data_IF_020586791316
#
_entry.id   IF_020586791316
#
_cell.length_a   1.000
_cell.length_b   1.000
_cell.length_c   1.000
_cell.angle_alpha   90.00
_cell.angle_beta   90.00
_cell.angle_gamma   90.00
#
_symmetry.space_group_name_H-M   'P 1'
#
loop_
_entity.id
_entity.type
_entity.pdbx_description
1 polymer ?
#
# COMPACT_ATOMS: atom_id res chain seq x y z
N UNK A 1 -7.10 46.93 -17.03
CA UNK A 1 -6.00 46.28 -17.92
C UNK A 1 -5.14 45.24 -16.72
N UNK A 2 -6.46 44.48 -16.33
CA UNK A 2 -6.03 42.93 -15.07
C UNK A 2 -6.29 41.51 -14.85
N UNK A 3 -7.35 41.58 -16.33
CA UNK A 3 -7.62 40.80 -16.91
C UNK A 3 -6.19 39.32 -17.67
N UNK A 4 -5.38 39.93 -17.71
CA UNK A 4 -4.26 39.52 -18.40
C UNK A 4 -3.48 38.29 -17.64
N UNK A 5 -3.10 38.73 -16.80
CA UNK A 5 -1.92 38.40 -15.33
C UNK A 5 -2.65 36.87 -14.96
N UNK A 6 -4.11 36.30 -15.14
CA UNK A 6 -4.27 34.65 -14.73
C UNK A 6 -4.02 33.88 -15.63
N UNK A 7 -4.05 33.86 -16.59
CA UNK A 7 -4.02 32.51 -17.85
C UNK A 7 -2.44 32.07 -17.93
N UNK A 8 -1.71 32.32 -17.23
CA UNK A 8 -0.06 31.87 -17.53
C UNK A 8 -0.01 30.98 -16.61
N UNK A 9 0.05 30.34 -15.35
CA UNK A 9 0.98 29.11 -14.88
C UNK A 9 0.37 28.04 -14.24
N UNK A 10 -1.07 27.49 -14.77
CA UNK A 10 -1.43 25.86 -14.60
C UNK A 10 -1.50 25.66 -16.05
N UNK A 11 -0.37 25.27 -16.52
CA UNK A 11 0.42 24.35 -17.44
C UNK A 11 0.27 23.18 -16.70
N UNK A 12 -0.04 22.64 -16.48
CA UNK A 12 -0.60 20.77 -15.69
C UNK A 12 0.32 20.22 -16.98
N UNK A 13 1.23 20.04 -16.51
CA UNK A 13 2.37 18.89 -17.18
C UNK A 13 1.24 17.87 -17.98
N UNK A 14 1.34 17.83 -19.42
CA UNK A 14 0.30 17.66 -20.66
C UNK A 14 0.40 15.93 -19.50
N UNK A 15 -0.61 15.30 -19.65
CA UNK A 15 -0.91 13.74 -19.61
C UNK A 15 -0.73 13.16 -21.06
N UNK A 16 1.06 13.29 -21.29
CA UNK A 16 1.31 12.54 -22.48
C UNK A 16 1.42 11.77 -22.28
N UNK A 17 0.42 10.89 -23.27
CA UNK A 17 0.30 9.40 -23.69
C UNK A 17 1.14 9.03 -23.00
N UNK A 18 1.34 7.53 -22.73
CA UNK A 18 2.49 6.63 -22.14
C UNK A 18 2.32 6.03 -23.03
N UNK A 19 3.16 5.94 -24.15
CA UNK A 19 3.68 4.87 -25.14
C UNK A 19 5.31 4.26 -23.97
N UNK A 20 4.17 3.25 -22.94
CA UNK A 20 4.88 2.66 -22.74
C UNK A 20 6.12 1.73 -23.58
N UNK A 21 7.33 2.40 -24.33
CA UNK A 21 8.07 1.17 -24.85
C UNK A 21 8.18 -0.25 -23.63
N UNK A 22 8.01 -0.98 -24.19
CA UNK A 22 7.63 -2.21 -23.59
C UNK A 22 8.77 -2.68 -22.92
N UNK A 23 9.43 -1.93 -21.93
CA UNK A 23 10.64 -2.73 -21.42
C UNK A 23 10.81 -3.39 -19.89
N UNK A 24 10.82 -4.82 -19.88
CA UNK A 24 10.12 -5.76 -19.09
C UNK A 24 10.74 -5.43 -17.48
N UNK A 25 11.55 -4.56 -17.32
CA UNK A 25 12.08 -3.96 -16.30
C UNK A 25 11.02 -3.77 -15.61
N UNK A 26 10.44 -3.06 -15.59
CA UNK A 26 9.29 -2.27 -14.49
C UNK A 26 8.11 -3.66 -14.15
N UNK A 27 7.65 -4.49 -14.82
CA UNK A 27 7.21 -5.66 -14.52
C UNK A 27 8.07 -6.46 -13.71
N UNK A 28 9.34 -6.70 -13.68
CA UNK A 28 10.34 -7.63 -13.57
C UNK A 28 10.52 -7.46 -11.81
N UNK A 29 10.84 -5.88 -12.03
CA UNK A 29 10.96 -4.89 -10.51
C UNK A 29 10.00 -5.08 -9.56
N UNK A 30 8.36 -4.84 -10.14
CA UNK A 30 7.31 -5.09 -9.23
C UNK A 30 6.59 -6.51 -8.66
N UNK A 31 7.33 -7.85 -9.46
CA UNK A 31 7.51 -8.90 -9.08
C UNK A 31 8.30 -9.34 -8.46
N UNK A 32 9.50 -8.88 -8.60
CA UNK A 32 10.89 -8.91 -7.37
C UNK A 32 10.32 -8.24 -6.17
N UNK A 33 9.49 -7.58 -6.02
CA UNK A 33 9.28 -6.50 -4.91
C UNK A 33 8.23 -7.46 -4.27
N UNK A 34 6.94 -8.06 -4.88
CA UNK A 34 6.27 -8.97 -4.19
C UNK A 34 6.71 -10.11 -3.59
N UNK A 35 7.77 -10.94 -4.88
CA UNK A 35 8.35 -11.95 -3.98
C UNK A 35 8.84 -12.26 -2.77
N UNK A 36 9.84 -11.29 -3.02
CA UNK A 36 10.61 -11.11 -1.42
C UNK A 36 9.74 -10.53 -0.50
N UNK A 37 8.57 -9.54 -0.32
CA UNK A 37 8.05 -9.37 0.27
C UNK A 37 7.00 -10.66 0.95
N UNK A 38 6.80 -11.58 0.07
CA UNK A 38 6.13 -12.63 0.56
C UNK A 38 6.97 -13.85 0.65
N UNK A 39 8.10 -13.87 0.14
CA UNK A 39 9.33 -14.76 0.96
C UNK A 39 9.37 -14.26 2.67
N UNK A 40 9.90 -12.79 2.81
CA UNK A 40 9.61 -12.37 3.95
C UNK A 40 8.50 -12.72 4.98
N UNK A 41 6.94 -12.78 4.09
CA UNK A 41 6.13 -13.36 4.81
C UNK A 41 6.08 -14.66 5.58
N UNK A 42 6.81 -15.17 4.62
CA UNK A 42 6.49 -16.58 4.22
C UNK A 42 7.85 -17.26 5.88
N UNK A 43 9.11 -16.79 5.79
CA UNK A 43 9.95 -16.55 6.44
C UNK A 43 9.93 -16.74 7.89
N UNK A 44 9.13 -15.14 7.91
CA UNK A 44 9.20 -14.15 9.45
C UNK A 44 7.89 -14.60 10.16
N UNK A 45 7.34 -15.87 10.01
CA UNK A 45 5.98 -16.38 10.17
C UNK A 45 5.94 -16.11 12.13
N UNK A 46 7.01 -16.05 12.51
CA UNK A 46 6.82 -15.85 14.18
C UNK A 46 7.29 -14.07 13.97
N UNK A 47 7.85 -13.08 13.36
CA UNK A 47 8.41 -11.83 13.77
C UNK A 47 7.17 -11.18 14.00
N UNK A 48 5.66 -11.47 13.36
CA UNK A 48 4.58 -10.87 13.54
C UNK A 48 3.28 -11.70 13.66
N UNK A 49 3.96 -12.00 14.57
CA UNK A 49 2.61 -12.73 15.44
C UNK A 49 1.37 -11.45 15.87
N UNK A 50 0.24 -11.33 15.92
CA UNK A 50 -0.31 -10.16 16.40
C UNK A 50 -0.13 -10.14 17.94
N UNK A 51 0.89 -10.05 18.35
CA UNK A 51 1.56 -9.82 20.04
C UNK A 51 1.66 -8.15 19.74
N UNK A 52 2.09 -7.68 19.03
CA UNK A 52 2.17 -6.01 19.29
C UNK A 52 0.42 -5.47 20.09
N UNK A 53 0.66 -4.83 20.28
CA UNK A 53 -0.66 -3.90 21.29
C UNK A 53 -1.30 -3.77 19.97
N UNK A 54 -0.69 -3.08 18.84
CA UNK A 54 -2.07 -2.50 18.10
C UNK A 54 -1.92 -3.33 17.02
N UNK A 55 -1.49 -4.36 16.08
CA UNK A 55 -2.32 -5.20 15.61
C UNK A 55 -3.30 -6.21 15.85
N UNK A 56 -3.40 -6.38 17.24
CA UNK A 56 -4.67 -6.98 17.94
C UNK A 56 -5.91 -6.22 18.25
N UNK A 57 -5.61 -4.51 18.19
CA UNK A 57 -6.82 -3.64 18.36
C UNK A 57 -6.98 -3.52 17.61
N UNK A 58 -6.48 -3.58 16.08
CA UNK A 58 -6.63 -3.02 14.27
C UNK A 58 -7.85 -4.77 14.37
N UNK A 59 -8.04 -5.53 14.80
CA UNK A 59 -8.14 -6.62 14.47
C UNK A 59 -9.42 -7.06 15.22
N UNK A 60 -9.45 -6.64 16.45
CA UNK A 60 -10.84 -6.84 17.46
C UNK A 60 -12.02 -5.63 16.70
N UNK A 61 -11.34 -4.23 16.37
CA UNK A 61 -12.00 -3.57 15.64
C UNK A 61 -13.12 -3.72 14.54
N UNK A 62 -11.86 -5.07 13.06
CA UNK A 62 -12.67 -5.56 12.47
C UNK A 62 -13.53 -6.43 12.61
N UNK A 63 -13.38 -7.31 14.09
CA UNK A 63 -13.88 -7.86 14.90
C UNK A 63 -15.12 -7.89 15.21
N UNK A 64 -15.39 -6.39 15.58
CA UNK A 64 -16.67 -5.66 15.83
C UNK A 64 -17.67 -5.12 14.57
N UNK A 65 -17.08 -4.91 13.51
CA UNK A 65 -17.81 -4.41 12.61
C UNK A 65 -18.23 -5.45 11.77
N UNK A 66 -17.32 -6.49 11.71
CA UNK A 66 -18.39 -8.15 11.29
C UNK A 66 -19.53 -8.57 12.30
N UNK A 67 -19.28 -8.45 13.08
CA UNK A 67 -19.98 -8.81 14.52
C UNK A 67 -21.36 -7.77 14.47
N UNK A 68 -21.29 -6.41 13.89
CA UNK A 68 -22.40 -5.65 13.83
C UNK A 68 -22.23 -4.61 15.05
N UNK A 69 -21.14 -4.55 16.11
CA UNK A 69 -21.17 -3.60 16.98
C UNK A 69 -20.37 -2.34 16.38
N UNK A 70 -20.12 -2.27 15.70
CA UNK A 70 -19.27 -0.93 14.75
C UNK A 70 -18.04 -0.65 14.89
N UNK A 71 -17.22 0.40 14.93
CA UNK A 71 -16.11 0.93 15.13
C UNK A 71 -15.70 0.85 16.96
N UNK A 72 -15.69 -0.06 17.32
CA UNK A 72 -15.90 -0.54 18.81
C UNK A 72 -14.34 -1.42 19.36
N UNK A 73 -13.78 -0.90 20.10
CA UNK A 73 -12.84 -1.36 20.75
C UNK A 73 -13.04 -1.60 22.39
N UNK A 74 -12.49 -3.22 22.98
CA UNK A 74 -13.24 -3.44 24.18
C UNK A 74 -14.91 -2.99 24.69
N UNK A 75 -15.63 -3.07 23.70
CA UNK A 75 -17.31 -2.73 23.74
C UNK A 75 -17.38 -1.41 23.54
N UNK A 76 -16.85 -1.00 23.83
CA UNK A 76 -17.14 0.79 23.64
C UNK A 76 -16.45 1.35 22.31
N UNK A 77 -17.36 2.06 21.70
CA UNK A 77 -17.20 3.22 20.36
C UNK A 77 -15.83 3.83 20.90
N UNK A 78 -14.62 3.61 19.10
CA UNK A 78 -13.34 4.50 19.73
C UNK A 78 -13.45 5.26 17.85
N UNK A 79 -13.03 6.48 18.44
CA UNK A 79 -11.84 6.67 17.62
C UNK A 79 -10.51 6.91 17.20
N UNK A 80 -9.97 6.16 18.62
CA UNK A 80 -8.48 5.39 18.34
C UNK A 80 -7.92 5.33 17.38
N UNK A 81 -8.30 4.72 16.44
CA UNK A 81 -7.96 4.22 14.93
C UNK A 81 -8.37 5.03 13.74
N UNK A 82 -7.56 5.50 13.09
CA UNK A 82 -8.83 5.80 11.76
C UNK A 82 -9.38 4.57 11.11
N UNK A 83 -10.64 4.48 10.91
CA UNK A 83 -11.78 3.72 10.24
C UNK A 83 -10.79 3.01 8.95
N UNK A 84 -10.50 3.48 8.27
CA UNK A 84 -10.28 2.71 6.89
C UNK A 84 -9.28 1.92 7.16
N UNK A 85 -8.35 1.46 7.80
CA UNK A 85 -7.72 0.48 7.51
C UNK A 85 -8.36 -1.01 8.38
N UNK A 86 -8.96 -0.45 9.75
CA UNK A 86 -10.11 -1.91 10.29
C UNK A 86 -10.97 -2.00 9.40
N UNK A 87 -11.91 -1.16 8.59
CA UNK A 87 -13.02 -1.64 7.64
C UNK A 87 -12.00 -2.34 6.69
N UNK A 88 -10.57 -2.18 5.92
CA UNK A 88 -10.50 -2.68 5.17
C UNK A 88 -9.95 -4.39 6.01
N UNK A 89 -9.45 -4.60 7.08
CA UNK A 89 -9.66 -5.42 7.43
C UNK A 89 -10.77 -6.51 7.75
N UNK A 90 -11.78 -5.73 8.58
CA UNK A 90 -13.02 -6.48 8.47
C UNK A 90 -13.49 -6.91 6.87
N UNK A 91 -13.54 -6.29 5.59
CA UNK A 91 -13.57 -6.73 4.30
C UNK A 91 -13.04 -8.04 3.85
N UNK A 92 -11.46 -7.78 4.35
CA UNK A 92 -10.14 -9.03 4.01
C UNK A 92 -10.78 -9.94 4.84
N UNK A 93 -11.27 -10.21 6.10
CA UNK A 93 -11.66 -10.88 6.62
C UNK A 93 -13.08 -11.69 6.24
N UNK A 94 -13.95 -11.00 5.72
CA UNK A 94 -15.39 -11.84 5.37
C UNK A 94 -14.98 -12.17 3.85
N UNK A 95 -14.00 -11.83 3.34
CA UNK A 95 -13.99 -12.55 1.86
C UNK A 95 -12.76 -13.64 1.96
N UNK A 96 -11.69 -13.76 2.59
CA UNK A 96 -10.69 -14.56 2.87
C UNK A 96 -10.59 -15.60 4.20
N UNK A 97 -11.52 -15.02 4.96
CA UNK A 97 -11.53 -15.55 6.36
C UNK A 97 -10.89 -14.90 7.15
N UNK A 98 -10.65 -15.48 8.90
CA UNK A 98 -9.86 -15.08 9.75
C UNK A 98 -8.13 -14.95 9.13
N UNK A 99 -7.36 -15.53 8.19
CA UNK A 99 -6.62 -16.28 8.02
C UNK A 99 -5.76 -14.69 7.97
N UNK A 100 -4.81 -14.34 9.43
CA UNK A 100 -4.02 -13.58 8.44
C UNK A 100 -2.48 -14.17 7.89
N UNK A 101 -2.43 -14.66 7.56
CA UNK A 101 -1.85 -15.23 6.43
C UNK A 101 -2.02 -14.64 5.16
N UNK A 102 -3.62 -14.68 4.90
CA UNK A 102 -3.76 -14.15 3.97
C UNK A 102 -4.04 -12.57 3.67
N UNK A 103 -3.83 -11.93 5.21
CA UNK A 103 -4.22 -10.20 5.11
C UNK A 103 -2.91 -10.17 4.71
N UNK A 104 -1.89 -10.59 5.35
CA UNK A 104 -0.19 -10.34 5.04
C UNK A 104 -0.01 -10.74 3.46
N UNK A 105 -0.60 -11.96 3.10
CA UNK A 105 0.22 -12.06 1.50
C UNK A 105 -0.61 -10.58 0.97
N UNK A 106 -2.16 -10.32 1.18
CA UNK A 106 -2.61 -9.39 0.61
C UNK A 106 -1.73 -8.16 0.52
N UNK A 107 -1.32 -8.13 1.81
CA UNK A 107 -0.41 -6.24 1.76
C UNK A 107 0.51 -6.63 1.55
N UNK A 108 1.36 -8.01 0.86
CA UNK A 108 2.73 -8.24 0.11
C UNK A 108 2.40 -7.56 -1.32
N UNK A 109 1.08 -8.12 -1.76
CA UNK A 109 1.05 -7.25 -3.14
C UNK A 109 0.37 -5.99 -3.31
N UNK A 110 -0.14 -5.50 -2.11
CA UNK A 110 -0.10 -4.16 -2.14
C UNK A 110 1.09 -2.95 -1.87
N UNK A 111 2.04 -3.76 -1.43
CA UNK A 111 3.38 -2.97 -1.26
C UNK A 111 3.78 -3.19 -3.00
N UNK A 112 4.06 -4.21 -3.12
CA UNK A 112 4.39 -4.24 -4.96
C UNK A 112 3.90 -3.66 -5.56
N UNK A 113 2.24 -3.10 -5.89
CA UNK A 113 1.77 -1.66 -6.64
C UNK A 113 2.15 -0.37 -6.15
N UNK A 114 2.77 -0.66 -5.11
CA UNK A 114 3.02 1.02 -4.41
C UNK A 114 4.39 0.84 -4.70
N UNK A 115 5.45 -0.11 -5.37
CA UNK A 115 6.46 -0.01 -5.79
C UNK A 115 5.91 0.74 -7.31
N UNK A 116 5.26 -0.01 -8.04
CA UNK A 116 4.70 0.53 -9.10
C UNK A 116 4.28 1.68 -9.07
N UNK A 117 3.64 2.20 -8.19
CA UNK A 117 3.35 3.71 -8.04
C UNK A 117 4.34 4.49 -7.99
N UNK A 118 4.99 4.57 -7.50
CA UNK A 118 6.26 4.90 -6.92
C UNK A 118 7.19 5.27 -8.11
N UNK A 119 7.62 4.43 -9.27
CA UNK A 119 8.03 4.66 -10.36
C UNK A 119 7.11 5.36 -11.58
N UNK A 120 5.62 5.60 -11.31
CA UNK A 120 4.86 6.09 -12.02
C UNK A 120 5.28 7.75 -11.52
N UNK A 121 5.31 7.76 -10.18
CA UNK A 121 4.96 8.92 -9.36
C UNK A 121 6.50 9.92 -9.86
N UNK A 122 7.55 9.06 -9.87
CA UNK A 122 9.13 9.67 -10.00
C UNK A 122 9.48 9.86 -11.54
N UNK A 123 9.03 9.25 -12.51
CA UNK A 123 8.48 9.32 -13.70
C UNK A 123 7.79 10.68 -14.40
N UNK A 124 7.29 11.21 -13.23
CA UNK A 124 6.40 12.44 -14.03
C UNK A 124 7.52 13.39 -13.48
N UNK A 125 8.26 13.15 -12.86
CA UNK A 125 9.49 14.50 -12.71
C UNK A 125 10.56 14.13 -13.06
N UNK A 126 11.05 13.47 -12.84
CA UNK A 126 12.38 12.32 -13.05
C UNK A 126 12.79 11.92 -14.31
N UNK A 127 13.81 11.63 -15.26
CA UNK A 127 14.19 10.68 -16.41
C UNK A 127 13.81 9.01 -15.74
N UNK A 128 14.35 8.35 -16.91
CA UNK A 128 13.37 7.11 -16.87
C UNK A 128 14.49 6.47 -15.41
N UNK A 129 15.80 6.55 -15.86
CA UNK A 129 16.50 5.91 -14.70
C UNK A 129 16.55 6.13 -13.11
N UNK A 130 16.19 7.23 -13.02
CA UNK A 130 15.55 7.96 -11.81
C UNK A 130 14.18 7.10 -11.03
N UNK A 131 13.58 7.39 -12.02
CA UNK A 131 12.27 6.38 -11.68
C UNK A 131 12.47 4.65 -11.27
N UNK A 132 13.67 4.37 -12.34
CA UNK A 132 14.05 2.44 -11.79
C UNK A 132 14.22 2.35 -10.55
N UNK A 133 15.58 3.33 -10.22
CA UNK A 133 16.33 3.53 -9.07
C UNK A 133 15.30 3.52 -7.53
N UNK A 134 14.65 4.80 -7.82
CA UNK A 134 13.60 5.12 -6.70
C UNK A 134 12.58 3.92 -6.76
N UNK A 135 12.12 3.22 -7.43
CA UNK A 135 11.03 2.19 -7.30
C UNK A 135 11.72 1.19 -6.62
N UNK A 136 13.02 0.81 -7.75
CA UNK A 136 14.24 -0.15 -6.48
C UNK A 136 14.57 -0.27 -4.74
N UNK A 137 15.06 1.02 -4.79
CA UNK A 137 14.92 1.46 -3.37
C UNK A 137 14.05 1.37 -2.54
N UNK A 138 12.61 1.90 -2.89
CA UNK A 138 11.78 1.79 -2.73
C UNK A 138 11.40 -0.38 -2.24
N UNK A 139 11.85 -0.99 -3.25
CA UNK A 139 11.61 -2.41 -3.13
C UNK A 139 12.11 -3.51 -1.76
N UNK A 140 13.22 -2.90 -1.79
CA UNK A 140 13.97 -3.39 -1.08
C UNK A 140 14.24 -2.68 0.37
N UNK A 141 14.08 -1.50 0.55
CA UNK A 141 13.41 -0.60 2.35
C UNK A 141 13.30 -1.72 2.94
N UNK A 142 13.98 -2.23 3.66
CA UNK A 142 13.79 -2.85 4.79
C UNK A 142 12.22 -2.74 5.76
N UNK A 143 11.72 -1.41 6.01
CA UNK A 143 11.01 -1.32 6.96
C UNK A 143 9.66 -0.91 5.89
N UNK A 144 9.75 -1.48 4.44
CA UNK A 144 8.69 -1.14 3.68
C UNK A 144 8.65 -2.88 3.10
N UNK A 145 8.91 -3.64 3.60
CA UNK A 145 8.98 -5.07 3.39
C UNK A 145 8.57 -5.96 4.05
N UNK A 146 8.45 -5.35 5.37
CA UNK A 146 8.39 -6.11 6.58
C UNK A 146 7.76 -5.33 7.82
#
# INVERSE_FOLDING_TARGET
>A
MEKAAVKAELKLPAVESARQSGSPVLPVLVFFAIAVRVLFVLLARNIGNPHSMDAQNYLNIADGLLSGQGFALKGQPTTFVAPLYPALLALLQAVLGKSILAIKLFQAVLGGLTTWLVYLLAKMYFPRGVAYVAAGLFALHPEMVG
#
